data_IF_944612526907
#
_entry.id   IF_944612526907
#
_cell.length_a   1.000
_cell.length_b   1.000
_cell.length_c   1.000
_cell.angle_alpha   90.00
_cell.angle_beta   90.00
_cell.angle_gamma   90.00
#
_symmetry.space_group_name_H-M   'P 1'
#
loop_
_entity.id
_entity.type
_entity.pdbx_description
1 polymer ?
#
# COMPACT_ATOMS: atom_id res chain seq x y z
N UNK A 1 4.56 5.87 -6.04
CA UNK A 1 3.89 5.49 -4.99
C UNK A 1 3.95 6.57 -3.63
N UNK A 2 2.75 6.68 -2.61
CA UNK A 2 3.26 6.95 -1.47
C UNK A 2 2.67 6.47 -0.72
N UNK A 3 3.09 6.43 0.83
CA UNK A 3 2.92 5.55 2.15
C UNK A 3 2.93 6.12 2.81
N UNK A 4 1.87 6.27 3.84
CA UNK A 4 1.59 6.68 4.94
C UNK A 4 2.42 5.76 6.06
N UNK A 5 2.85 6.21 6.84
CA UNK A 5 2.97 5.12 8.23
C UNK A 5 3.84 6.15 9.72
N UNK A 6 3.71 5.54 10.45
CA UNK A 6 4.37 6.24 11.85
C UNK A 6 5.68 5.12 12.30
N UNK A 7 6.79 6.05 12.17
CA UNK A 7 7.92 5.68 12.38
C UNK A 7 8.90 6.65 13.70
N UNK A 8 9.73 6.01 14.14
CA UNK A 8 10.79 6.64 15.21
C UNK A 8 11.96 7.37 14.47
N UNK A 9 12.56 8.56 14.54
CA UNK A 9 13.68 9.26 13.67
C UNK A 9 15.04 9.10 14.23
N UNK A 10 15.71 8.02 14.34
CA UNK A 10 16.91 7.75 14.75
C UNK A 10 18.21 8.84 14.32
N UNK A 11 19.22 9.62 15.34
CA UNK A 11 19.86 10.11 14.92
C UNK A 11 21.26 8.74 14.73
N UNK A 12 22.03 8.90 13.40
CA UNK A 12 23.32 8.62 13.26
C UNK A 12 24.64 9.32 12.51
N UNK A 13 25.93 8.54 12.56
CA UNK A 13 26.95 9.94 12.58
C UNK A 13 26.86 10.69 11.37
N UNK A 14 25.98 10.19 10.37
CA UNK A 14 26.21 11.48 9.30
C UNK A 14 24.49 11.69 8.84
N UNK A 15 24.16 11.93 9.44
CA UNK A 15 22.44 11.96 9.50
C UNK A 15 21.23 11.49 10.12
N UNK A 16 20.13 10.87 9.76
CA UNK A 16 19.11 10.40 10.61
C UNK A 16 18.28 9.89 9.82
N UNK A 17 18.40 8.40 10.16
CA UNK A 17 17.60 6.73 9.79
C UNK A 17 15.74 6.82 10.18
N UNK A 18 15.15 6.59 9.58
CA UNK A 18 13.83 6.08 9.66
C UNK A 18 13.48 4.69 9.46
N UNK A 19 12.68 3.93 10.49
CA UNK A 19 12.69 2.67 9.67
C UNK A 19 11.54 2.42 9.17
N UNK A 20 11.45 1.83 7.37
CA UNK A 20 10.32 1.19 7.15
C UNK A 20 9.64 0.29 7.84
N UNK A 21 8.53 0.06 8.26
CA UNK A 21 8.02 -1.19 9.52
C UNK A 21 7.47 -2.13 8.29
N UNK A 22 7.11 -1.77 7.16
CA UNK A 22 6.74 -2.83 5.94
C UNK A 22 8.04 -3.16 4.79
N UNK A 23 7.73 -4.01 3.82
CA UNK A 23 8.15 -4.11 2.78
C UNK A 23 7.91 -3.35 1.39
N UNK A 24 8.93 -2.96 0.83
CA UNK A 24 8.34 -2.48 -0.42
C UNK A 24 8.53 -2.85 -1.77
N UNK A 25 8.25 -3.98 -1.83
CA UNK A 25 8.64 -5.05 -3.02
C UNK A 25 8.25 -4.66 -4.28
N UNK A 26 7.49 -3.31 -4.36
CA UNK A 26 7.00 -2.94 -5.91
C UNK A 26 8.27 -1.80 -6.76
N UNK A 27 8.56 -1.51 -5.68
CA UNK A 27 10.11 -0.69 -5.69
C UNK A 27 10.98 -0.88 -5.76
N UNK A 28 11.76 -2.16 -4.98
CA UNK A 28 12.79 -3.00 -4.45
C UNK A 28 13.39 -3.59 -5.57
N UNK A 29 12.63 -3.33 -6.75
CA UNK A 29 13.74 -4.37 -7.76
C UNK A 29 15.00 -3.76 -8.34
N UNK A 30 15.54 -2.99 -7.52
CA UNK A 30 16.57 -1.75 -7.33
C UNK A 30 17.34 -2.17 -6.36
N UNK A 31 18.44 -3.48 -6.48
CA UNK A 31 18.86 -3.54 -5.26
C UNK A 31 20.31 -2.22 -4.74
N UNK A 32 19.76 -1.16 -5.35
CA UNK A 32 20.88 0.57 -5.22
C UNK A 32 19.95 1.05 -4.41
N UNK A 33 20.61 2.22 -3.55
CA UNK A 33 19.90 3.35 -2.95
C UNK A 33 18.88 4.34 -3.81
N UNK A 34 17.61 4.34 -3.40
CA UNK A 34 16.63 5.01 -4.10
C UNK A 34 16.14 6.50 -3.47
N UNK A 35 16.50 7.31 -3.88
CA UNK A 35 16.07 8.60 -3.96
C UNK A 35 14.25 8.68 -4.02
N UNK A 36 13.85 9.52 -2.63
CA UNK A 36 12.40 9.36 -2.68
C UNK A 36 12.42 10.98 -1.78
N UNK A 37 11.10 11.73 -1.55
CA UNK A 37 11.05 12.45 -0.96
C UNK A 37 9.76 12.18 0.27
N UNK A 38 10.20 12.73 1.34
CA UNK A 38 9.09 12.48 2.33
C UNK A 38 8.67 13.83 3.44
N UNK A 39 7.71 13.72 3.95
CA UNK A 39 6.99 14.79 4.38
C UNK A 39 6.91 14.41 5.78
N UNK A 40 8.29 15.22 6.72
CA UNK A 40 7.89 15.05 8.15
C UNK A 40 7.73 15.89 9.22
N UNK A 41 6.39 15.94 10.16
CA UNK A 41 5.58 17.30 10.61
C UNK A 41 5.53 18.11 9.44
N UNK A 42 4.86 18.10 8.20
CA UNK A 42 4.80 18.61 8.00
C UNK A 42 5.37 19.62 6.39
N UNK A 43 6.87 19.06 7.06
CA UNK A 43 8.21 19.88 5.71
C UNK A 43 8.61 18.74 5.19
N UNK A 44 8.98 18.91 3.89
CA UNK A 44 9.28 17.97 2.56
C UNK A 44 11.20 18.32 2.74
N UNK A 45 11.30 16.99 2.89
CA UNK A 45 12.34 16.42 2.95
C UNK A 45 12.81 15.43 1.70
N UNK A 46 14.50 16.24 1.08
CA UNK A 46 15.13 14.97 0.19
C UNK A 46 16.10 13.96 0.73
N UNK A 47 15.56 12.75 1.13
CA UNK A 47 15.70 11.13 1.29
C UNK A 47 16.33 10.40 -0.03
N UNK A 48 16.85 9.46 0.95
CA UNK A 48 17.44 8.29 0.15
C UNK A 48 16.90 6.79 1.22
N UNK A 49 16.67 6.15 0.28
CA UNK A 49 16.31 4.42 0.65
C UNK A 49 17.53 3.58 0.58
N UNK A 50 18.09 3.35 1.41
CA UNK A 50 19.23 2.40 1.79
C UNK A 50 19.04 0.94 2.31
N UNK A 51 19.16 0.10 1.75
CA UNK A 51 18.62 -1.15 1.33
C UNK A 51 19.20 -2.15 2.99
N UNK A 52 18.66 -2.43 3.70
CA UNK A 52 19.16 -3.46 5.12
C UNK A 52 19.25 -4.58 4.83
N UNK A 53 18.87 -5.20 3.50
CA UNK A 53 19.11 -6.30 3.31
C UNK A 53 18.95 -7.09 2.01
N UNK A 54 20.13 -7.88 1.32
CA UNK A 54 20.46 -7.63 -0.21
C UNK A 54 18.78 -9.05 -0.53
N UNK A 55 17.96 -8.15 -1.29
CA UNK A 55 16.83 -8.39 -1.98
C UNK A 55 15.52 -8.90 -1.12
N UNK A 56 15.63 -8.73 -0.34
CA UNK A 56 14.46 -8.70 0.74
C UNK A 56 13.25 -7.53 0.51
N UNK A 57 13.51 -6.65 0.28
CA UNK A 57 12.58 -5.38 -0.02
C UNK A 57 12.52 -4.57 1.21
N UNK A 58 13.46 -4.94 2.33
CA UNK A 58 13.78 -4.00 3.42
C UNK A 58 14.67 -2.40 2.93
N UNK A 59 13.97 -1.77 3.87
CA UNK A 59 14.49 -0.42 3.58
C UNK A 59 14.97 0.81 4.96
N UNK A 60 15.65 1.42 4.80
CA UNK A 60 15.56 1.95 5.76
C UNK A 60 15.54 4.04 4.83
N UNK A 61 14.87 4.80 5.77
CA UNK A 61 14.67 5.97 5.20
C UNK A 61 16.22 6.54 5.60
N UNK A 62 16.93 7.25 4.90
CA UNK A 62 18.06 8.20 5.15
C UNK A 62 18.23 9.49 4.98
N UNK A 63 18.18 10.55 5.93
CA UNK A 63 18.78 11.75 5.79
C UNK A 63 19.86 12.35 5.65
N UNK A 64 20.27 13.33 5.05
CA UNK A 64 21.76 13.77 5.09
C UNK A 64 21.75 14.75 6.29
N UNK A 65 22.66 14.76 6.79
CA UNK A 65 22.51 16.25 8.08
C UNK A 65 22.65 17.66 7.16
N UNK A 66 22.79 17.69 5.96
CA UNK A 66 22.43 18.80 5.33
C UNK A 66 21.39 19.41 4.82
N UNK A 67 20.56 18.38 4.37
CA UNK A 67 19.08 18.60 4.12
C UNK A 67 18.43 18.24 5.18
N UNK A 68 18.46 17.83 6.25
CA UNK A 68 18.09 17.92 7.88
C UNK A 68 18.22 19.88 8.35
N UNK A 69 19.32 20.11 8.29
CA UNK A 69 19.78 21.27 8.79
C UNK A 69 19.16 22.87 7.80
N UNK A 70 18.73 22.83 6.60
CA UNK A 70 18.53 23.58 5.59
C UNK A 70 17.00 23.55 6.03
N UNK A 71 15.98 22.64 6.47
CA UNK A 71 14.51 22.07 6.25
C UNK A 71 14.10 22.48 7.46
N UNK A 72 14.77 22.38 8.46
CA UNK A 72 14.00 22.80 9.89
C UNK A 72 13.54 20.94 10.70
N UNK A 73 14.28 20.04 9.76
CA UNK A 73 14.20 19.05 10.41
C UNK A 73 15.39 18.82 11.47
N UNK A 74 16.38 19.90 11.70
CA UNK A 74 16.97 19.84 13.06
C UNK A 74 16.26 19.45 13.96
N UNK A 75 14.78 20.00 14.31
CA UNK A 75 13.95 20.40 15.41
C UNK A 75 13.30 19.00 16.02
N UNK A 76 13.34 17.76 15.13
CA UNK A 76 12.80 16.50 15.18
C UNK A 76 13.36 15.91 16.29
N UNK A 77 11.94 15.32 17.31
CA UNK A 77 12.19 14.75 18.65
C UNK A 77 12.58 13.51 18.45
N UNK A 78 14.11 13.17 18.74
CA UNK A 78 14.26 12.03 18.26
C UNK A 78 13.68 10.78 19.17
N UNK A 79 13.77 9.06 19.09
CA UNK A 79 12.72 8.21 19.37
C UNK A 79 11.45 8.30 19.73
N UNK A 80 10.68 9.42 19.49
CA UNK A 80 9.18 9.65 19.04
C UNK A 80 8.85 9.17 18.09
N UNK A 81 7.49 8.71 17.91
CA UNK A 81 6.88 8.37 16.77
C UNK A 81 6.25 9.81 15.88
N UNK A 82 6.64 9.79 14.61
CA UNK A 82 6.36 10.63 13.96
C UNK A 82 5.29 10.21 12.67
N UNK A 83 4.46 11.02 12.24
CA UNK A 83 3.85 10.42 10.99
C UNK A 83 4.54 10.54 9.73
N UNK A 84 4.98 10.01 9.20
CA UNK A 84 5.80 9.86 7.60
C UNK A 84 4.53 9.52 6.93
N UNK A 85 4.86 10.74 5.22
CA UNK A 85 4.61 10.88 4.01
C UNK A 85 5.59 10.05 3.24
N UNK A 86 5.74 9.25 2.99
CA UNK A 86 6.97 8.76 2.32
C UNK A 86 6.58 8.66 0.66
N UNK A 87 7.37 9.40 -0.38
CA UNK A 87 7.02 9.49 -1.69
C UNK A 87 7.98 8.55 -2.44
N UNK A 88 8.07 7.71 -3.25
CA UNK A 88 9.13 7.19 -4.22
C UNK A 88 8.38 7.45 -5.43
N UNK A 89 9.09 7.73 -6.35
CA UNK A 89 9.72 8.24 -7.72
C UNK A 89 9.55 6.99 -8.48
N UNK A 90 8.68 6.76 -9.59
CA UNK A 90 9.38 5.53 -10.91
C UNK A 90 7.66 4.73 -10.97
N UNK A 91 7.78 3.95 -11.76
CA UNK A 91 6.51 3.46 -12.72
C UNK A 91 5.86 2.60 -11.54
N UNK A 92 4.64 2.67 -11.36
CA UNK A 92 3.48 1.67 -11.12
C UNK A 92 3.51 1.04 -12.18
N UNK A 93 3.39 -0.56 -11.84
CA UNK A 93 4.02 -1.68 -12.97
C UNK A 93 2.51 -1.01 -13.76
N UNK A 94 3.04 -0.99 -15.39
CA UNK A 94 2.60 -0.17 -16.37
C UNK A 94 1.36 -1.18 -17.32
N UNK A 95 0.39 -1.25 -16.42
CA UNK A 95 -0.86 -2.68 -16.89
C UNK A 95 -1.52 -1.68 -17.83
N UNK A 96 -2.18 -1.83 -19.37
CA UNK A 96 -2.65 -1.80 -20.49
C UNK A 96 -3.22 -0.31 -20.17
N UNK A 97 -2.45 0.71 -20.84
CA UNK A 97 -2.81 1.85 -21.17
C UNK A 97 -4.26 2.36 -21.83
N UNK A 98 -4.90 1.06 -22.54
CA UNK A 98 -5.98 1.17 -23.48
C UNK A 98 -7.12 0.56 -22.85
N UNK A 99 -7.40 1.36 -21.32
CA UNK A 99 -8.59 0.75 -20.96
C UNK A 99 -9.85 1.75 -21.73
N UNK A 100 -11.03 0.81 -21.22
CA UNK A 100 -12.52 1.15 -22.22
C UNK A 100 -12.81 2.39 -20.62
N UNK A 101 -12.73 2.34 -19.43
CA UNK A 101 -13.13 3.15 -18.55
C UNK A 101 -12.33 4.33 -18.04
N UNK A 102 -12.52 4.81 -17.35
CA UNK A 102 -12.32 6.40 -16.79
C UNK A 102 -12.41 6.39 -15.34
N UNK A 103 -12.36 7.66 -14.35
CA UNK A 103 -12.79 8.38 -13.49
C UNK A 103 -14.23 8.61 -13.60
N UNK A 104 -14.84 9.47 -14.75
CA UNK A 104 -15.69 9.88 -15.40
C UNK A 104 -16.61 8.76 -15.64
N UNK A 105 -16.00 7.68 -16.39
CA UNK A 105 -16.77 6.55 -16.68
C UNK A 105 -15.90 5.04 -15.79
N UNK A 106 -16.48 4.82 -14.81
CA UNK A 106 -15.87 3.72 -13.98
C UNK A 106 -16.88 2.07 -14.76
N UNK A 107 -16.20 0.88 -14.26
CA UNK A 107 -17.17 -0.34 -15.00
C UNK A 107 -18.26 -0.29 -14.01
N UNK A 108 -18.33 0.56 -12.99
CA UNK A 108 -19.50 0.47 -11.77
C UNK A 108 -19.28 1.43 -11.00
N UNK A 109 -20.45 2.10 -10.32
CA UNK A 109 -20.50 2.64 -9.18
C UNK A 109 -20.31 1.61 -8.00
N UNK A 110 -19.83 1.69 -6.78
CA UNK A 110 -19.34 0.88 -5.53
C UNK A 110 -20.48 1.33 -4.34
N UNK A 111 -21.89 0.80 -4.72
CA UNK A 111 -22.76 0.69 -3.61
C UNK A 111 -23.51 -0.49 -3.43
N UNK A 112 -22.97 -1.61 -3.36
CA UNK A 112 -22.90 -2.83 -2.61
C UNK A 112 -21.62 -3.27 -2.75
N UNK A 113 -21.53 -4.78 -2.17
CA UNK A 113 -20.59 -5.74 -2.45
C UNK A 113 -20.92 -6.94 -2.48
N UNK A 114 -20.74 -8.09 -3.19
CA UNK A 114 -21.01 -9.35 -3.52
C UNK A 114 -19.35 -9.53 -3.00
N UNK A 115 -19.70 -10.76 -2.36
CA UNK A 115 -18.12 -12.03 -1.77
C UNK A 115 -18.34 -13.10 -3.13
N UNK A 116 -16.59 -12.65 -3.13
CA UNK A 116 -16.09 -13.81 -4.54
C UNK A 116 -15.12 -14.47 -3.51
N UNK A 117 -15.30 -16.20 -3.32
CA UNK A 117 -14.31 -17.16 -2.78
C UNK A 117 -13.44 -17.37 -4.10
N UNK A 118 -11.94 -17.40 -3.76
CA UNK A 118 -11.05 -17.77 -4.93
C UNK A 118 -10.64 -19.21 -4.91
N UNK A 119 -10.87 -19.54 -6.22
CA UNK A 119 -11.05 -20.73 -6.30
C UNK A 119 -9.76 -21.90 -6.45
N UNK A 120 -8.57 -21.01 -5.69
CA UNK A 120 -7.10 -21.41 -5.65
C UNK A 120 -6.77 -20.25 -4.48
N UNK A 121 -5.73 -20.83 -3.50
CA UNK A 121 -4.43 -20.18 -3.20
C UNK A 121 -4.27 -18.81 -3.72
N UNK A 122 -3.43 -18.27 -3.26
CA UNK A 122 -2.77 -16.84 -3.86
C UNK A 122 -3.33 -15.91 -4.90
N UNK A 123 -4.72 -15.98 -5.16
CA UNK A 123 -5.36 -14.85 -5.95
C UNK A 123 -6.05 -14.11 -5.30
N UNK A 124 -6.35 -13.70 -3.85
CA UNK A 124 -6.37 -12.44 -3.12
C UNK A 124 -6.49 -11.16 -3.65
N UNK A 125 -5.67 -10.62 -4.40
CA UNK A 125 -5.26 -9.90 -4.45
C UNK A 125 -6.11 -9.38 -5.99
N UNK A 126 -6.46 -10.48 -7.35
CA UNK A 126 -7.17 -10.51 -7.72
C UNK A 126 -8.81 -10.65 -7.82
N UNK A 127 -9.28 -11.57 -6.22
CA UNK A 127 -10.25 -11.31 -6.00
C UNK A 127 -11.20 -10.67 -5.25
N UNK A 128 -9.99 -9.19 -4.51
CA UNK A 128 -10.23 -8.28 -4.21
C UNK A 128 -10.69 -7.29 -5.32
N UNK A 129 -10.39 -7.34 -6.14
CA UNK A 129 -10.24 -6.48 -7.25
C UNK A 129 -11.75 -7.01 -8.45
N UNK A 130 -11.96 -8.00 -8.44
CA UNK A 130 -13.04 -8.73 -9.00
C UNK A 130 -14.16 -8.33 -7.98
N UNK A 131 -14.62 -8.45 -6.90
CA UNK A 131 -15.71 -7.97 -6.08
C UNK A 131 -15.91 -6.41 -5.94
N UNK A 132 -14.49 -5.70 -6.17
CA UNK A 132 -14.92 -3.79 -6.88
C UNK A 132 -15.51 -3.87 -7.47
N UNK A 133 -14.48 -4.60 -8.75
CA UNK A 133 -15.61 -4.41 -10.13
C UNK A 133 -16.71 -4.73 -10.61
N UNK A 134 -16.71 -5.94 -9.58
CA UNK A 134 -17.99 -6.47 -10.10
C UNK A 134 -18.06 -7.42 -11.44
N UNK A 135 -16.54 -8.36 -11.48
CA UNK A 135 -16.30 -9.15 -13.06
C UNK A 135 -15.88 -10.39 -12.37
N UNK A 136 -15.01 -11.32 -12.96
CA UNK A 136 -14.56 -12.54 -12.73
C UNK A 136 -13.38 -12.38 -12.34
N UNK A 137 -12.59 -13.18 -11.22
CA UNK A 137 -11.46 -13.50 -10.89
C UNK A 137 -10.49 -13.39 -12.59
N UNK A 138 -11.25 -14.42 -13.48
CA UNK A 138 -10.10 -14.38 -14.91
C UNK A 138 -10.04 -12.91 -15.35
N UNK A 139 -11.01 -12.20 -15.69
CA UNK A 139 -10.66 -10.83 -16.72
C UNK A 139 -9.95 -10.38 -15.67
N UNK A 140 -9.81 -10.23 -14.62
CA UNK A 140 -9.71 -9.36 -13.07
C UNK A 140 -7.40 -9.76 -13.50
N UNK A 141 -7.50 -11.25 -13.68
CA UNK A 141 -6.21 -12.08 -13.96
C UNK A 141 -5.50 -11.70 -14.95
N UNK A 142 -6.30 -11.08 -16.18
CA UNK A 142 -5.73 -10.57 -17.50
C UNK A 142 -5.39 -9.31 -17.52
N UNK A 143 -5.96 -8.52 -16.53
CA UNK A 143 -5.92 -7.02 -16.50
C UNK A 143 -4.69 -7.08 -15.84
N UNK A 144 -4.79 -7.94 -14.70
CA UNK A 144 -3.01 -7.86 -13.68
C UNK A 144 -2.27 -8.27 -14.40
N UNK A 145 -2.24 -9.20 -15.09
CA UNK A 145 -1.22 -9.72 -16.21
C UNK A 145 -0.19 -10.28 -15.12
N UNK A 146 -0.47 -11.27 -13.66
CA UNK A 146 0.21 -11.66 -12.89
C UNK A 146 -0.66 -12.88 -12.24
N UNK A 147 0.38 -13.78 -11.91
CA UNK A 147 0.28 -15.32 -11.76
C UNK A 147 -0.37 -15.33 -10.10
N UNK A 148 -0.60 -16.91 -10.01
CA UNK A 148 -1.18 -17.12 -8.16
C UNK A 148 0.41 -16.71 -7.71
N UNK A 149 -0.09 -15.78 -6.24
CA UNK A 149 1.14 -15.37 -5.30
C UNK A 149 2.03 -14.53 -5.55
N UNK A 150 1.29 -13.61 -7.23
CA UNK A 150 2.19 -12.51 -7.39
C UNK A 150 1.66 -11.39 -7.23
N UNK A 151 0.43 -11.39 -7.14
CA UNK A 151 -0.29 -9.82 -6.81
C UNK A 151 0.27 -9.00 -5.70
N UNK A 152 0.55 -7.94 -6.12
CA UNK A 152 0.92 -6.33 -5.20
C UNK A 152 0.03 -5.50 -5.04
N UNK A 153 0.23 -4.95 -3.94
CA UNK A 153 -0.76 -3.50 -3.79
C UNK A 153 -0.41 -2.40 -5.43
N UNK A 154 0.70 -2.98 -5.72
CA UNK A 154 0.77 -1.84 -6.82
C UNK A 154 0.21 -2.46 -8.22
N UNK A 155 0.17 -3.79 -8.27
CA UNK A 155 -1.22 -4.59 -9.27
C UNK A 155 -2.15 -4.32 -8.82
N UNK A 156 -2.74 -4.22 -7.68
CA UNK A 156 -4.08 -4.17 -7.32
C UNK A 156 -4.49 -2.13 -8.14
N UNK A 157 -3.73 -1.56 -7.65
CA UNK A 157 -3.98 0.28 -7.97
C UNK A 157 -4.19 -0.11 -9.59
N UNK A 158 -2.86 -0.91 -10.42
CA UNK A 158 -3.10 -0.49 -11.89
C UNK A 158 -4.35 -1.33 -12.17
N UNK A 159 -5.05 -2.54 -11.36
CA UNK A 159 -6.34 -2.85 -12.18
C UNK A 159 -7.28 -2.37 -11.51
N UNK A 160 -7.12 -1.19 -10.58
CA UNK A 160 -8.33 -0.75 -9.90
C UNK A 160 -8.49 0.99 -11.04
N UNK A 161 -6.89 1.55 -11.32
CA UNK A 161 -7.16 2.51 -12.42
C UNK A 161 -7.87 2.24 -14.10
N UNK A 162 -7.44 0.65 -14.34
CA UNK A 162 -7.66 0.03 -15.23
C UNK A 162 -9.42 -0.30 -15.50
N UNK A 163 -9.73 -0.40 -13.99
CA UNK A 163 -11.78 -0.17 -14.08
C UNK A 163 -12.15 1.00 -14.21
N UNK A 164 -11.44 1.99 -13.44
CA UNK A 164 -12.25 3.67 -13.30
C UNK A 164 -12.02 3.89 -11.82
N UNK A 165 -12.08 2.71 -10.73
CA UNK A 165 -12.56 3.00 -9.85
C UNK A 165 -11.71 3.79 -9.17
N UNK A 166 -12.03 4.82 -8.50
CA UNK A 166 -10.99 5.76 -7.55
C UNK A 166 -10.69 5.17 -6.07
N UNK A 167 -9.48 5.65 -5.80
CA UNK A 167 -8.95 5.35 -4.75
C UNK A 167 -7.89 6.28 -4.24
N UNK A 168 -7.72 6.37 -2.74
CA UNK A 168 -6.28 7.10 -2.43
C UNK A 168 -5.06 6.95 -2.88
N UNK A 169 -4.66 8.18 -3.03
CA UNK A 169 -2.95 8.10 -3.73
C UNK A 169 -2.49 7.58 -2.98
N UNK A 170 -2.43 7.21 -1.59
CA UNK A 170 -1.62 6.73 -0.16
C UNK A 170 -2.44 5.58 0.24
N UNK A 171 -1.04 4.80 -0.02
CA UNK A 171 -1.53 3.66 0.50
C UNK A 171 -0.90 3.63 2.36
N UNK A 172 -2.24 3.28 3.49
CA UNK A 172 -1.52 3.36 4.97
C UNK A 172 -1.30 2.48 5.77
N UNK A 173 -0.27 2.62 5.99
CA UNK A 173 0.23 1.94 6.78
C UNK A 173 -0.18 1.99 8.31
N UNK A 174 -0.30 1.33 9.59
CA UNK A 174 -1.16 1.28 10.82
C UNK A 174 -0.28 -0.17 11.50
N UNK A 175 -0.42 0.39 12.74
CA UNK A 175 -0.21 -0.47 13.88
C UNK A 175 -1.25 -1.36 14.26
N UNK A 176 -2.45 -1.19 13.76
CA UNK A 176 -3.80 -2.17 13.49
C UNK A 176 -4.92 -1.69 14.85
N UNK A 177 -4.34 -1.39 16.05
CA UNK A 177 -5.40 -1.69 17.25
C UNK A 177 -6.09 -0.56 17.20
N UNK A 178 -6.19 0.75 16.78
CA UNK A 178 -7.29 1.67 16.71
C UNK A 178 -7.38 2.34 15.46
N UNK A 179 -7.26 1.55 14.21
CA UNK A 179 -7.51 2.13 13.44
C UNK A 179 -8.71 1.91 12.93
N UNK A 180 -9.26 3.25 12.70
CA UNK A 180 -10.78 3.33 11.99
C UNK A 180 -10.50 3.52 10.34
N UNK A 181 -11.54 2.46 9.98
CA UNK A 181 -11.18 2.24 8.59
C UNK A 181 -12.12 3.20 7.90
N UNK A 182 -11.98 3.76 6.63
CA UNK A 182 -12.99 4.30 5.62
C UNK A 182 -13.83 3.49 5.40
N UNK A 183 -15.15 4.07 4.74
CA UNK A 183 -16.08 3.01 4.18
C UNK A 183 -16.34 1.84 3.28
N UNK A 184 -15.09 2.16 2.34
CA UNK A 184 -14.68 1.04 1.66
C UNK A 184 -12.91 1.13 1.64
N UNK A 185 -12.09 -0.27 1.69
CA UNK A 185 -10.80 0.02 1.62
C UNK A 185 -10.31 -1.63 1.30
N UNK A 186 -9.27 -1.94 0.63
CA UNK A 186 -8.68 -2.95 0.11
C UNK A 186 -7.38 -3.35 1.49
N UNK A 187 -7.90 -3.62 2.44
CA UNK A 187 -7.36 -4.68 3.34
C UNK A 187 -5.87 -5.50 3.32
N UNK A 188 -5.06 -4.98 3.81
CA UNK A 188 -3.61 -6.01 3.61
C UNK A 188 -3.42 -6.49 5.38
N UNK A 189 -2.67 -8.03 5.26
CA UNK A 189 -3.02 -8.79 6.23
C UNK A 189 -1.35 -9.45 6.01
N UNK A 190 -0.89 -9.42 7.52
CA UNK A 190 0.15 -9.82 7.92
C UNK A 190 -0.18 -11.70 7.64
N UNK A 191 0.22 -12.57 6.81
CA UNK A 191 0.49 -13.95 6.71
C UNK A 191 2.02 -14.47 6.78
N UNK A 192 2.72 -14.23 7.85
CA UNK A 192 3.96 -15.19 7.51
C UNK A 192 4.82 -13.99 7.24
N UNK A 193 5.28 -14.56 5.77
CA UNK A 193 6.44 -13.26 4.96
C UNK A 193 5.49 -12.95 3.79
N UNK A 194 4.13 -13.41 3.63
CA UNK A 194 3.26 -12.99 2.38
C UNK A 194 2.23 -12.37 3.30
N UNK A 195 1.60 -11.43 2.24
CA UNK A 195 0.71 -10.65 2.96
C UNK A 195 -0.81 -10.90 1.64
N UNK A 196 -2.04 -11.12 2.79
CA UNK A 196 -2.79 -11.64 2.49
C UNK A 196 -4.06 -10.41 2.36
N UNK A 197 -4.92 -10.35 0.82
CA UNK A 197 -5.95 -9.51 0.82
C UNK A 197 -7.07 -9.39 0.84
N UNK A 198 -7.90 -8.32 1.59
CA UNK A 198 -9.17 -8.76 1.92
C UNK A 198 -9.80 -6.93 1.88
N UNK A 199 -11.48 -7.15 1.79
CA UNK A 199 -12.01 -6.13 0.98
C UNK A 199 -12.64 -5.46 2.56
N UNK A 200 -13.00 -4.59 3.09
CA UNK A 200 -13.73 -3.73 3.96
C UNK A 200 -14.95 -2.66 3.20
N UNK A 201 -16.18 -3.28 3.51
CA UNK A 201 -16.93 -2.07 2.98
C UNK A 201 -18.18 -1.80 3.96
N UNK A 202 -18.77 -1.16 4.68
CA UNK A 202 -19.78 -0.66 5.39
C UNK A 202 -19.91 -1.38 6.52
N UNK A 203 -18.65 -1.36 7.55
CA UNK A 203 -18.95 -2.17 8.26
C UNK A 203 -19.08 -4.33 8.09
N UNK A 204 -18.51 -4.46 7.19
CA UNK A 204 -17.89 -6.09 6.82
C UNK A 204 -17.33 -6.11 6.17
N UNK A 205 -16.15 -7.28 5.97
CA UNK A 205 -15.05 -7.85 5.60
C UNK A 205 -15.29 -8.62 4.74
N UNK A 206 -14.98 -8.40 3.56
CA UNK A 206 -14.96 -9.98 2.53
C UNK A 206 -14.10 -10.49 2.24
N UNK A 207 -13.35 -11.82 2.60
CA UNK A 207 -12.56 -12.47 2.61
C UNK A 207 -12.34 -13.42 1.61
N UNK A 208 -11.46 -13.74 0.58
CA UNK A 208 -11.35 -14.62 -0.19
C UNK A 208 -11.63 -15.72 -0.25
N UNK A 209 -11.45 -16.50 1.10
CA UNK A 209 -11.04 -17.58 1.17
C UNK A 209 -12.51 -17.82 2.16
N UNK A 210 -13.32 -17.21 3.55
CA UNK A 210 -13.90 -17.24 4.56
C UNK A 210 -15.42 -16.90 4.20
N UNK A 211 -15.23 -15.71 3.06
CA UNK A 211 -16.63 -15.55 2.69
C UNK A 211 -16.98 -13.86 3.53
N UNK A 212 -18.18 -13.55 4.02
CA UNK A 212 -18.16 -12.62 4.66
C UNK A 212 -17.93 -12.76 6.22
N UNK A 213 -16.97 -11.69 6.39
CA UNK A 213 -16.74 -11.66 8.55
C UNK A 213 -17.40 -10.49 8.79
N UNK A 214 -18.17 -11.10 9.85
CA UNK A 214 -18.68 -9.57 10.73
C UNK A 214 -17.59 -9.47 11.52
N UNK A 215 -16.58 -10.17 12.35
CA UNK A 215 -15.69 -9.62 13.00
C UNK A 215 -13.87 -9.53 12.63
N UNK A 216 -13.42 -9.10 12.62
CA UNK A 216 -12.08 -9.11 12.10
C UNK A 216 -10.83 -8.47 13.35
N UNK A 217 -10.01 -9.59 14.01
CA UNK A 217 -8.82 -9.47 14.30
C UNK A 217 -7.97 -7.86 13.92
N UNK A 218 -8.31 -6.86 14.30
CA UNK A 218 -7.30 -5.51 13.72
C UNK A 218 -6.07 -5.75 14.34
N UNK A 219 -5.39 -6.74 14.88
CA UNK A 219 -3.95 -7.24 15.48
C UNK A 219 -3.13 -7.27 14.26
N UNK A 220 -3.74 -8.02 13.18
CA UNK A 220 -3.55 -8.66 11.91
C UNK A 220 -2.95 -7.29 10.53
N UNK A 221 -3.90 -6.19 11.25
CA UNK A 221 -3.70 -5.41 9.90
C UNK A 221 -2.55 -4.52 10.16
N UNK A 222 -1.88 -4.71 8.27
CA UNK A 222 -0.77 -3.89 8.17
C UNK A 222 -0.89 -2.61 7.96
N UNK A 223 -1.99 -2.55 7.29
CA UNK A 223 -2.64 -1.62 6.51
C UNK A 223 -3.45 -1.54 5.49
N UNK A 224 -4.26 -0.56 4.63
CA UNK A 224 -4.95 -0.43 3.29
C UNK A 224 -4.70 0.57 2.33
N UNK A 225 -5.29 0.53 1.54
CA UNK A 225 -5.75 1.37 0.65
C UNK A 225 -7.16 1.61 0.07
N UNK A 226 -7.70 3.17 0.73
CA UNK A 226 -9.06 3.38 0.51
C UNK A 226 -9.25 3.63 -0.90
N UNK A 227 -10.61 3.12 -1.12
CA UNK A 227 -11.63 3.31 -2.02
C UNK A 227 -12.50 4.35 -2.01
N UNK A 228 -12.45 5.06 -2.90
CA UNK A 228 -13.24 6.57 -2.97
C UNK A 228 -14.94 5.64 -3.68
N UNK A 229 -15.69 5.80 -2.76
CA UNK A 229 -17.28 5.12 -3.23
C UNK A 229 -18.38 5.89 -2.49
#
# INVERSE_FOLDING_TARGET
MKYSFESAVEKKDNGYVIPIPFNIWEVAKQRDVIQAELVLDDENVECELHPIDQGKGNYEIFIKEENASKEKASNVELGVLHKILLHIGGSLINMNQNSPYSLENPIRKIDSMNVIIQPEDGLCGQTCVAMLAGVTIDDVSKVMDCGVWKATMGHVISALNYYGIDHADVITFTQGKDTVLPKCCVMMEKMGRFCHYLVYYDGKFYDSNLGVIQEYDMSKLMGYLEIKC
#
